data_IF_210431529221
#
_entry.id   IF_210431529221
#
_cell.length_a   1.000
_cell.length_b   1.000
_cell.length_c   1.000
_cell.angle_alpha   90.00
_cell.angle_beta   90.00
_cell.angle_gamma   90.00
#
_symmetry.space_group_name_H-M   'P 1'
#
loop_
_entity.id
_entity.type
_entity.pdbx_description
1 polymer ?
#
# COMPACT_ATOMS: atom_id res chain seq x y z
N UNK A 1 15.75 19.99 28.48
CA UNK A 1 15.13 19.52 27.81
C UNK A 1 15.17 19.77 27.09
N UNK A 2 16.05 19.64 26.79
CA UNK A 2 15.65 19.56 26.42
C UNK A 2 15.65 19.30 25.59
N UNK A 3 15.98 19.47 25.68
CA UNK A 3 15.67 19.46 25.20
C UNK A 3 15.91 19.64 24.62
N UNK A 4 16.20 19.67 24.55
CA UNK A 4 16.51 19.31 23.69
C UNK A 4 17.19 19.20 23.24
N UNK A 5 16.71 19.39 23.22
CA UNK A 5 17.18 19.33 22.52
C UNK A 5 17.37 19.10 21.64
N UNK A 6 17.35 18.58 21.64
CA UNK A 6 17.15 18.60 20.64
C UNK A 6 17.03 18.59 20.06
N UNK A 7 17.45 18.68 19.66
CA UNK A 7 16.88 18.88 19.23
C UNK A 7 17.04 18.70 18.14
N UNK A 8 16.96 18.77 18.75
CA UNK A 8 17.04 19.03 17.90
C UNK A 8 17.70 18.23 16.72
N UNK A 9 17.81 18.42 16.77
CA UNK A 9 17.91 18.02 15.68
C UNK A 9 17.16 17.81 14.77
N UNK A 10 16.93 18.36 14.78
CA UNK A 10 16.02 18.95 13.83
C UNK A 10 15.82 17.77 12.59
N UNK A 11 16.14 17.50 11.33
CA UNK A 11 15.79 16.29 10.64
C UNK A 11 15.81 15.39 11.29
N UNK A 12 16.69 14.69 11.98
CA UNK A 12 17.18 13.43 12.44
C UNK A 12 15.84 13.19 13.53
N UNK A 13 15.21 13.91 14.11
CA UNK A 13 14.15 13.63 15.10
C UNK A 13 13.09 13.52 13.88
N UNK A 14 12.53 13.54 13.21
CA UNK A 14 11.42 13.36 12.26
C UNK A 14 11.93 12.35 11.51
N UNK A 15 12.80 11.78 10.96
CA UNK A 15 12.78 10.53 10.66
C UNK A 15 13.13 9.39 11.28
N UNK A 16 13.69 9.67 12.71
CA UNK A 16 13.50 8.77 13.80
C UNK A 16 12.04 8.42 14.15
N UNK A 17 11.36 9.23 13.95
CA UNK A 17 9.70 9.17 14.42
C UNK A 17 9.04 8.31 13.18
N UNK A 18 9.51 8.74 11.72
CA UNK A 18 9.00 7.89 10.64
C UNK A 18 9.18 6.68 10.75
N UNK A 19 10.87 6.01 11.19
CA UNK A 19 11.23 5.00 10.99
C UNK A 19 10.71 4.23 12.31
N UNK A 20 10.35 4.58 13.31
CA UNK A 20 9.49 4.09 14.70
C UNK A 20 8.07 3.42 13.86
N UNK A 21 7.72 4.74 13.04
CA UNK A 21 6.32 4.19 12.47
C UNK A 21 6.39 3.19 11.75
N UNK A 22 7.20 3.19 10.35
CA UNK A 22 7.66 1.64 9.64
C UNK A 22 7.42 0.74 10.88
N UNK A 23 8.11 0.88 11.48
CA UNK A 23 8.74 -0.65 12.37
C UNK A 23 7.58 -1.05 13.09
N UNK A 24 6.86 -0.21 13.40
CA UNK A 24 5.10 -0.32 14.18
C UNK A 24 4.23 -1.17 13.40
N UNK A 25 4.25 -0.76 11.88
CA UNK A 25 3.25 -1.02 10.91
C UNK A 25 4.18 -2.45 10.35
N UNK A 26 5.81 -2.69 10.72
CA UNK A 26 5.97 -3.74 10.26
C UNK A 26 5.86 -5.12 10.97
N UNK A 27 5.61 -4.58 13.00
CA UNK A 27 5.36 -5.35 13.74
C UNK A 27 4.17 -6.16 13.94
N UNK A 28 3.02 -4.67 13.67
CA UNK A 28 2.01 -5.09 13.77
C UNK A 28 1.22 -4.75 12.81
N UNK A 29 1.09 -5.02 11.39
CA UNK A 29 0.88 -4.27 10.25
C UNK A 29 -0.93 -4.51 10.61
N UNK A 30 -1.32 -3.41 9.54
CA UNK A 30 -3.09 -3.41 9.71
C UNK A 30 -3.45 -4.20 8.22
N UNK A 31 -4.39 -4.54 8.49
CA UNK A 31 -5.41 -5.18 7.32
C UNK A 31 -4.59 -6.51 7.22
N UNK A 32 -3.82 -7.31 7.78
CA UNK A 32 -2.99 -8.57 7.75
C UNK A 32 -3.81 -9.63 7.98
N UNK A 33 -3.54 -11.06 6.99
CA UNK A 33 -4.69 -11.92 6.83
C UNK A 33 -5.24 -11.96 5.80
N UNK A 34 -5.87 -12.89 5.59
CA UNK A 34 -6.82 -13.26 4.35
C UNK A 34 -8.28 -12.80 4.17
N UNK A 35 -9.01 -12.14 3.35
CA UNK A 35 -10.38 -12.06 3.17
C UNK A 35 -10.78 -13.23 3.09
N UNK A 36 -12.20 -13.43 3.05
CA UNK A 36 -13.42 -14.98 2.76
C UNK A 36 -13.40 -14.65 1.59
N UNK A 37 -14.00 -13.42 1.31
CA UNK A 37 -14.16 -13.92 -0.30
C UNK A 37 -13.84 -12.23 -0.89
N UNK A 38 -13.04 -12.42 -1.30
CA UNK A 38 -12.20 -11.55 -2.15
C UNK A 38 -12.73 -11.18 -2.82
N UNK A 39 -13.00 -10.08 -4.17
CA UNK A 39 -13.26 -9.59 -5.22
C UNK A 39 -12.05 -10.14 -5.95
N UNK A 40 -11.16 -9.53 -5.96
CA UNK A 40 -9.67 -10.13 -6.49
C UNK A 40 -8.80 -10.28 -5.52
N UNK A 41 -7.75 -11.28 -5.99
CA UNK A 41 -6.56 -11.32 -4.88
C UNK A 41 -5.62 -11.25 -6.24
N UNK A 42 -4.04 -10.96 -5.65
CA UNK A 42 -3.32 -10.27 -6.55
C UNK A 42 -1.81 -10.76 -6.09
N UNK A 43 -1.09 -11.79 -6.26
CA UNK A 43 0.21 -11.89 -5.97
C UNK A 43 1.06 -11.02 -6.16
N UNK A 44 2.57 -10.42 -5.86
CA UNK A 44 3.60 -9.41 -6.27
C UNK A 44 4.69 -9.97 -5.47
N UNK A 45 5.32 -9.99 -6.29
CA UNK A 45 6.91 -10.46 -5.44
C UNK A 45 8.18 -9.91 -6.28
N UNK A 46 8.91 -9.41 -5.41
CA UNK A 46 10.04 -8.95 -5.74
C UNK A 46 11.67 -9.45 -5.57
N UNK A 47 11.96 -10.85 -6.76
CA UNK A 47 12.96 -11.76 -6.52
C UNK A 47 13.84 -11.14 -5.96
N UNK A 48 14.20 -9.87 -6.46
CA UNK A 48 16.09 -9.37 -5.79
C UNK A 48 16.17 -9.54 -4.50
N UNK A 49 15.08 -9.09 -3.67
CA UNK A 49 14.68 -9.22 -2.59
C UNK A 49 14.06 -9.83 -1.92
N UNK A 50 13.47 -10.89 -2.58
CA UNK A 50 12.50 -12.12 -1.76
C UNK A 50 11.29 -11.45 -1.15
N UNK A 51 10.89 -10.75 -1.18
CA UNK A 51 9.56 -9.94 -0.64
C UNK A 51 8.38 -10.60 -1.64
N UNK A 52 7.20 -10.68 -1.34
CA UNK A 52 5.91 -11.32 -1.63
C UNK A 52 5.16 -10.21 -1.04
N UNK A 53 3.95 -10.11 -1.70
CA UNK A 53 2.59 -9.61 -1.14
C UNK A 53 1.35 -10.67 -1.66
N UNK A 54 0.68 -10.38 -1.73
CA UNK A 54 -0.74 -11.41 -1.80
C UNK A 54 -1.43 -9.82 -1.21
N UNK A 55 -2.34 -9.04 -2.14
CA UNK A 55 -2.87 -8.48 -2.05
C UNK A 55 -4.56 -8.71 -2.58
N UNK A 56 -5.74 -8.62 -1.26
CA UNK A 56 -7.02 -9.23 -1.50
C UNK A 56 -7.89 -7.67 -1.35
N UNK A 57 -9.22 -7.42 -2.46
CA UNK A 57 -10.18 -6.27 -2.25
C UNK A 57 -11.29 -6.84 -2.14
N UNK A 58 -12.17 -6.80 -1.35
CA UNK A 58 -13.62 -6.60 -1.66
C UNK A 58 -14.25 -5.43 -1.91
N UNK A 59 -14.70 -5.51 -3.16
CA UNK A 59 -15.57 -4.13 -3.62
C UNK A 59 -16.80 -4.50 -4.11
N UNK A 60 -17.41 -3.46 -3.25
CA UNK A 60 -18.68 -3.93 -3.94
C UNK A 60 -19.56 -1.99 -3.74
N UNK A 61 -20.53 -1.98 -4.70
CA UNK A 61 -20.95 -0.69 -5.66
C UNK A 61 -19.37 0.27 -5.69
N UNK A 62 -18.65 0.14 -6.38
CA UNK A 62 -17.71 0.68 -7.14
C UNK A 62 -16.64 1.61 -5.50
N UNK A 63 -17.22 0.73 -4.38
CA UNK A 63 -16.00 0.91 -3.02
C UNK A 63 -15.34 -0.32 -2.72
N UNK A 64 -14.41 0.28 -2.94
CA UNK A 64 -13.17 -1.20 -1.91
C UNK A 64 -13.31 -0.95 -0.46
N UNK A 65 -14.28 -1.55 -0.08
CA UNK A 65 -15.13 -1.94 1.20
C UNK A 65 -14.36 -2.68 2.01
N UNK A 66 -13.36 -3.41 1.95
CA UNK A 66 -12.54 -4.17 2.61
C UNK A 66 -11.28 -4.73 1.94
N UNK A 67 -9.95 -4.43 2.32
CA UNK A 67 -8.80 -4.89 1.86
C UNK A 67 -7.70 -5.32 2.98
N UNK A 68 -7.11 -6.59 2.32
CA UNK A 68 -6.47 -7.22 3.33
C UNK A 68 -4.88 -7.68 2.44
N UNK A 69 -3.56 -7.71 3.25
CA UNK A 69 -2.74 -8.67 2.27
C UNK A 69 -2.06 -9.54 3.44
N UNK A 70 -1.28 -10.35 2.90
CA UNK A 70 -0.63 -11.29 3.68
C UNK A 70 1.16 -11.38 3.07
N UNK A 71 1.88 -11.55 3.33
CA UNK A 71 3.22 -11.52 2.61
C UNK A 71 4.40 -11.72 3.80
N UNK A 72 5.85 -11.67 3.25
CA UNK A 72 6.68 -11.68 3.84
C UNK A 72 8.22 -11.07 3.41
N UNK A 73 8.95 -10.08 3.79
CA UNK A 73 9.91 -9.10 3.38
C UNK A 73 10.49 -8.45 4.19
N UNK A 74 10.90 -7.57 4.11
CA UNK A 74 11.71 -6.10 4.28
C UNK A 74 10.53 -5.01 5.03
N UNK A 75 11.21 -5.15 6.37
CA UNK A 75 10.55 -3.84 7.00
C UNK A 75 9.83 -2.89 6.27
N UNK A 76 10.42 -2.21 5.23
CA UNK A 76 9.93 -1.36 3.93
C UNK A 76 8.51 -1.66 3.33
N UNK A 77 8.42 -2.82 2.32
CA UNK A 77 7.52 -3.81 2.07
C UNK A 77 6.46 -4.17 2.97
N UNK A 78 6.63 -4.49 3.89
CA UNK A 78 5.84 -4.72 4.12
C UNK A 78 4.46 -3.64 5.14
N UNK A 79 5.14 -2.67 5.66
CA UNK A 79 5.08 -1.63 6.21
C UNK A 79 4.14 -0.58 5.20
N UNK A 80 4.97 -0.22 4.01
CA UNK A 80 4.74 -0.07 2.59
C UNK A 80 2.86 -0.50 2.45
N UNK A 81 2.79 -1.46 2.50
CA UNK A 81 1.45 -2.84 2.17
C UNK A 81 0.21 -2.50 3.16
N UNK A 82 1.06 -2.09 4.85
CA UNK A 82 -0.01 -1.89 5.67
C UNK A 82 -0.08 -0.38 5.53
N UNK A 83 0.76 0.67 5.14
CA UNK A 83 0.12 1.93 5.03
C UNK A 83 -1.21 2.17 3.74
N UNK A 84 -0.75 1.73 2.79
CA UNK A 84 -1.20 1.57 1.54
C UNK A 84 -2.53 0.97 1.72
N UNK A 85 -2.89 -0.08 2.18
CA UNK A 85 -4.24 -0.67 2.66
C UNK A 85 -5.22 -0.16 3.27
N UNK A 86 -4.48 0.56 4.52
CA UNK A 86 -5.53 1.95 5.52
C UNK A 86 -5.95 3.04 4.55
N UNK A 87 -4.73 3.39 3.85
CA UNK A 87 -5.59 4.52 2.31
C UNK A 87 -6.43 4.09 1.93
N UNK A 88 -6.69 2.75 0.99
CA UNK A 88 -7.26 2.53 0.10
C UNK A 88 -8.41 2.16 0.53
N UNK A 89 -8.83 1.45 2.23
CA UNK A 89 -9.66 1.10 2.32
C UNK A 89 -11.11 2.14 2.68
N UNK A 90 -12.14 1.80 2.10
CA UNK A 90 -13.13 2.39 2.18
C UNK A 90 -13.52 3.50 1.25
N UNK A 91 -12.52 3.69 0.18
CA UNK A 91 -12.45 4.62 -0.86
C UNK A 91 -13.11 4.31 -2.10
N UNK A 92 -13.78 4.90 -2.76
CA UNK A 92 -14.24 4.52 -4.54
C UNK A 92 -13.14 4.31 -5.47
N UNK A 93 -13.61 3.24 -6.04
CA UNK A 93 -12.43 3.08 -6.92
C UNK A 93 -11.63 4.18 -7.42
N UNK A 94 -12.51 5.03 -8.21
CA UNK A 94 -11.64 5.75 -8.93
C UNK A 94 -10.47 6.59 -8.05
N UNK A 95 -10.75 7.17 -6.69
CA UNK A 95 -9.61 7.43 -5.34
C UNK A 95 -8.59 6.61 -5.78
N UNK A 96 -9.08 5.31 -5.30
CA UNK A 96 -8.15 4.14 -5.28
C UNK A 96 -7.05 3.89 -6.35
N UNK A 97 -7.77 4.35 -7.93
CA UNK A 97 -7.22 4.21 -9.38
C UNK A 97 -5.85 5.62 -9.22
N UNK A 98 -6.40 6.50 -8.51
CA UNK A 98 -6.00 7.65 -8.53
C UNK A 98 -4.41 7.64 -7.18
N UNK A 99 -4.71 7.02 -6.77
CA UNK A 99 -3.23 6.77 -5.37
C UNK A 99 -2.42 6.23 -6.30
N UNK A 100 -0.82 7.62 -6.28
CA UNK A 100 -0.13 7.21 -7.02
C UNK A 100 1.03 6.25 -5.87
N UNK A 101 2.25 6.34 -6.75
CA UNK A 101 3.43 5.98 -6.03
C UNK A 101 3.92 7.25 -5.20
N UNK A 102 3.39 8.38 -5.74
CA UNK A 102 4.64 9.43 -5.01
C UNK A 102 3.75 9.38 -3.77
N UNK A 103 2.27 8.95 -3.90
CA UNK A 103 1.32 8.99 -2.46
C UNK A 103 1.82 8.06 -1.63
N UNK A 104 2.09 6.99 -1.99
CA UNK A 104 2.86 6.12 -1.00
C UNK A 104 4.30 6.61 -0.24
N UNK A 105 4.62 6.71 -1.17
CA UNK A 105 5.95 7.67 -0.65
C UNK A 105 6.04 8.68 0.44
N UNK A 106 5.08 9.63 -0.01
CA UNK A 106 4.65 10.29 1.24
C UNK A 106 4.21 9.63 2.45
N UNK A 107 3.37 8.81 2.13
CA UNK A 107 3.02 7.72 3.29
C UNK A 107 4.00 7.61 4.31
N UNK A 108 5.23 7.26 3.36
CA UNK A 108 6.22 6.50 4.35
C UNK A 108 7.38 7.43 5.09
N UNK A 109 7.19 8.48 4.64
CA UNK A 109 7.77 10.26 5.10
C UNK A 109 9.30 9.70 5.32
N UNK A 110 9.88 8.77 4.83
CA UNK A 110 11.13 9.01 4.85
C UNK A 110 12.09 8.73 3.49
N UNK A 111 13.26 9.10 2.91
CA UNK A 111 13.96 8.94 2.07
C UNK A 111 14.44 7.40 1.75
N UNK A 112 13.81 6.66 0.64
CA UNK A 112 13.94 5.36 0.27
C UNK A 112 15.15 5.28 -0.86
N UNK A 113 16.00 4.69 -0.13
CA UNK A 113 17.10 4.66 -0.94
C UNK A 113 16.59 3.77 -2.51
N UNK A 114 17.55 4.17 -3.37
CA UNK A 114 17.17 3.50 -5.29
C UNK A 114 17.23 1.47 -4.78
N UNK A 115 18.12 1.25 -4.03
CA UNK A 115 17.77 0.00 -3.93
C UNK A 115 16.49 -0.73 -3.27
N UNK A 116 16.35 0.38 -2.08
CA UNK A 116 15.16 -0.05 -1.34
C UNK A 116 13.95 0.62 -1.80
N UNK A 117 13.77 1.14 -3.11
CA UNK A 117 12.85 1.78 -3.76
C UNK A 117 11.80 1.00 -4.30
N UNK A 118 12.12 -0.57 -5.01
CA UNK A 118 11.21 -1.29 -5.47
C UNK A 118 10.64 -2.09 -4.22
N UNK A 119 11.15 -2.63 -3.33
CA UNK A 119 10.69 -2.75 -1.81
C UNK A 119 9.24 -2.13 -1.42
N UNK A 120 9.18 -0.41 -1.72
CA UNK A 120 8.73 0.28 -0.91
C UNK A 120 7.08 0.42 -2.38
N UNK A 121 7.73 0.13 -3.50
CA UNK A 121 6.44 0.24 -4.52
C UNK A 121 6.21 -1.47 -4.77
N UNK A 122 6.47 -2.73 -4.39
CA UNK A 122 5.73 -3.73 -3.96
C UNK A 122 4.53 -3.69 -4.19
N UNK A 123 4.09 -3.19 -2.53
CA UNK A 123 2.30 -3.12 -2.50
C UNK A 123 1.22 -2.40 -3.42
N UNK A 124 2.41 -1.04 -4.00
CA UNK A 124 1.53 0.13 -5.21
C UNK A 124 1.64 -0.92 -6.68
N UNK A 125 2.78 -1.75 -6.40
CA UNK A 125 2.27 -2.63 -7.89
C UNK A 125 1.51 -3.59 -8.20
N UNK A 126 1.65 -4.03 -6.52
CA UNK A 126 0.18 -5.54 -6.54
C UNK A 126 -0.68 -5.00 -6.84
N UNK A 127 -0.88 -3.64 -6.10
CA UNK A 127 -2.34 -3.08 -6.34
C UNK A 127 -2.90 -2.49 -7.77
N UNK A 128 -2.12 -2.42 -8.41
CA UNK A 128 -2.18 -1.62 -9.89
C UNK A 128 -2.83 -3.15 -10.18
N UNK A 129 -1.56 -3.98 -10.13
CA UNK A 129 -2.30 -5.69 -11.13
C UNK A 129 -3.67 -5.85 -10.43
N UNK A 130 -3.49 -5.51 -9.20
CA UNK A 130 -5.04 -5.99 -8.48
C UNK A 130 -6.54 -5.28 -9.66
N UNK A 131 -6.24 -4.07 -9.76
CA UNK A 131 -7.18 -3.05 -10.37
C UNK A 131 -7.39 -3.49 -11.93
N UNK A 132 -6.11 -4.52 -12.34
CA UNK A 132 -6.57 -4.28 -13.98
C UNK A 132 -7.41 -5.62 -13.74
N UNK A 133 -7.93 -6.86 -12.86
CA UNK A 133 -8.32 -7.43 -12.82
C UNK A 133 -9.73 -7.15 -13.12
N UNK A 134 -10.06 -5.96 -12.44
CA UNK A 134 -11.45 -5.37 -12.16
C UNK A 134 -11.68 -4.71 -13.57
N UNK A 135 -13.07 -4.60 -14.07
CA UNK A 135 -13.87 -3.99 -15.24
C UNK A 135 -13.38 -2.75 -14.69
N UNK A 136 -13.39 -2.02 -15.52
CA UNK A 136 -13.40 -0.52 -15.73
C UNK A 136 -14.51 0.14 -15.60
N UNK A 137 -14.73 1.35 -14.45
CA UNK A 137 -16.26 1.41 -14.05
C UNK A 137 -16.59 0.57 -13.85
N UNK A 138 -15.93 -0.11 -13.05
CA UNK A 138 -16.84 -1.52 -12.40
C UNK A 138 -17.78 -0.19 -11.08
N UNK A 139 -17.65 0.84 -11.12
CA UNK A 139 -18.33 1.93 -10.06
C UNK A 139 -19.05 2.46 -10.99
N UNK A 140 -18.84 2.00 -12.69
CA UNK A 140 -19.57 3.26 -13.20
C UNK A 140 -19.99 2.18 -14.46
N UNK A 141 -19.81 2.00 -15.51
CA UNK A 141 -20.18 1.58 -16.40
C UNK A 141 -19.86 1.43 -17.35
N UNK A 142 -19.01 1.80 -18.34
CA UNK A 142 -18.60 1.09 -18.56
C UNK A 142 -18.60 1.47 -19.58
N UNK A 143 -18.15 1.36 -19.07
CA UNK A 143 -17.49 0.65 -19.82
C UNK A 143 -17.36 0.67 -20.42
N UNK A 144 -17.17 0.52 -20.66
CA UNK A 144 -17.23 0.09 -21.15
C UNK A 144 -17.24 -0.07 -21.66
N UNK A 145 -17.09 -0.09 -21.28
CA UNK A 145 -17.00 -0.47 -22.35
C UNK A 145 -16.70 -0.82 -22.66
N UNK A 146 -16.41 -0.86 -22.81
CA UNK A 146 -16.60 -1.48 -23.19
C UNK A 146 -15.71 -1.88 -23.38
N UNK A 147 -15.77 -1.60 -23.41
CA UNK A 147 -15.89 -1.69 -23.78
C UNK A 147 -15.61 -2.33 -24.31
N UNK A 148 -15.54 -2.22 -24.04
CA UNK A 148 -15.71 -2.93 -24.01
C UNK A 148 -16.00 -3.27 -24.38
N UNK A 149 -16.05 -2.78 -24.59
CA UNK A 149 -16.09 -3.47 -24.50
C UNK A 149 -16.45 -3.81 -24.69
#
# INVERSE_FOLDING_TARGET
MGIGTGTLHSGHGMDDLYRDYILEHYRRPHNFGPLENPTVSKEGANPLCGDRITLQLGVRDGVVEQVAFTGRGCAISQASASLLTDEIKGKPLTDVRAFGADDLLDLLGIDISPARLKCAMLSHDTLRGALSQLPDGAGTSEESAGAGI
#
